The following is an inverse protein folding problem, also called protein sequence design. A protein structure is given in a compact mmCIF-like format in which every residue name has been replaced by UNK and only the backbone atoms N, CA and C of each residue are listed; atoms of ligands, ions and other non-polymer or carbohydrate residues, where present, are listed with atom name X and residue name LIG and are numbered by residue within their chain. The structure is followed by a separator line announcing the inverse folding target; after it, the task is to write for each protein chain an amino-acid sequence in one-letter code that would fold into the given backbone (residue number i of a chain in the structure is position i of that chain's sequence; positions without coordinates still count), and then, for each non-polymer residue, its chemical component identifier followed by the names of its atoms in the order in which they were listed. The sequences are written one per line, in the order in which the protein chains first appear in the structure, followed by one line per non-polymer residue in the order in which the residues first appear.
data_IF_863328161644
#
_entry.id   IF_863328161644
#
_cell.length_a   1.000
_cell.length_b   1.000
_cell.length_c   1.000
_cell.angle_alpha   90.00
_cell.angle_beta   90.00
_cell.angle_gamma   90.00
#
_symmetry.space_group_name_H-M   'P 1'
#
loop_
_entity.id
_entity.type
_entity.pdbx_description
1 polymer ?
#
# COMPACT_ATOMS: atom_id res chain seq x y z
N UNK A 1 17.42 -19.46 -5.58
CA UNK A 1 16.47 -19.02 -5.32
C UNK A 1 17.11 -17.64 -4.31
N UNK A 2 17.14 -16.08 -4.70
CA UNK A 2 17.68 -15.20 -3.99
C UNK A 2 15.89 -14.43 -3.64
N UNK A 3 16.27 -14.87 -2.05
CA UNK A 3 15.39 -14.37 -0.85
C UNK A 3 15.36 -12.98 -0.88
N UNK A 4 14.29 -11.93 -1.42
CA UNK A 4 13.57 -10.93 -1.77
C UNK A 4 12.30 -10.32 -0.15
N UNK A 5 12.82 -9.69 0.78
CA UNK A 5 12.06 -9.63 1.47
C UNK A 5 11.63 -8.16 1.86
N UNK A 6 10.67 -7.77 2.27
CA UNK A 6 10.36 -6.14 3.42
C UNK A 6 10.25 -5.83 4.37
N UNK A 7 10.47 -5.04 4.95
CA UNK A 7 9.97 -4.04 6.38
C UNK A 7 8.88 -3.53 5.72
N UNK A 8 7.73 -3.12 6.09
CA UNK A 8 6.66 -2.31 5.62
C UNK A 8 5.86 -1.59 6.58
N UNK A 9 6.28 -0.90 7.71
CA UNK A 9 5.43 -0.02 8.35
C UNK A 9 4.67 0.82 7.66
N UNK A 10 3.90 1.36 8.51
CA UNK A 10 2.80 2.22 8.19
C UNK A 10 3.03 3.15 9.02
N UNK A 11 2.93 4.43 8.94
CA UNK A 11 3.78 5.33 9.97
C UNK A 11 2.29 6.29 10.40
N UNK A 12 1.27 5.60 10.98
CA UNK A 12 -0.34 6.35 11.74
C UNK A 12 0.24 5.94 12.93
N UNK A 13 1.27 5.53 13.91
CA UNK A 13 1.42 5.36 14.94
C UNK A 13 2.58 4.79 15.48
N UNK A 14 3.10 4.82 16.61
CA UNK A 14 4.52 4.29 17.28
C UNK A 14 4.14 2.69 16.92
N UNK A 15 5.66 2.29 16.41
CA UNK A 15 5.90 0.57 15.99
C UNK A 15 5.38 -0.01 17.70
N UNK A 16 4.48 -1.41 17.49
CA UNK A 16 4.38 -2.05 18.42
C UNK A 16 4.60 -3.10 18.35
N UNK A 17 4.89 -4.49 19.61
CA UNK A 17 4.69 -5.50 19.81
C UNK A 17 4.89 -6.58 18.49
N UNK A 18 3.77 -6.54 17.81
CA UNK A 18 3.28 -7.42 16.44
C UNK A 18 4.28 -6.46 15.17
N UNK A 19 4.32 -5.29 15.18
CA UNK A 19 5.62 -4.67 13.98
C UNK A 19 6.83 -5.64 14.52
N UNK A 20 7.38 -5.48 16.12
CA UNK A 20 8.72 -5.82 15.66
C UNK A 20 8.68 -7.06 15.86
N UNK A 21 7.79 -8.41 16.39
CA UNK A 21 7.73 -9.62 16.08
C UNK A 21 8.11 -9.81 14.63
N UNK A 22 7.38 -9.57 13.91
CA UNK A 22 7.25 -9.50 12.33
C UNK A 22 8.58 -9.11 11.96
N UNK A 23 9.11 -7.95 11.87
CA UNK A 23 9.68 -7.62 11.62
C UNK A 23 11.53 -8.33 12.17
N UNK A 24 11.38 -9.00 12.83
CA UNK A 24 12.52 -9.30 13.37
C UNK A 24 12.78 -10.78 12.34
N UNK A 25 11.41 -11.95 12.92
CA UNK A 25 11.19 -12.82 11.67
C UNK A 25 11.48 -12.68 10.85
N UNK A 26 11.05 -11.44 9.96
CA UNK A 26 11.51 -11.53 8.55
C UNK A 26 12.82 -10.85 8.24
N UNK A 27 13.43 -10.06 9.25
CA UNK A 27 14.82 -9.93 8.83
C UNK A 27 16.17 -11.24 9.03
N UNK A 28 15.38 -11.85 9.90
CA UNK A 28 16.18 -13.30 10.80
C UNK A 28 16.42 -14.08 9.11
N UNK A 29 15.12 -14.65 9.22
CA UNK A 29 14.86 -15.28 7.95
C UNK A 29 15.65 -15.10 6.26
N UNK A 30 15.46 -13.43 5.88
CA UNK A 30 16.26 -12.74 5.23
C UNK A 30 17.58 -12.84 4.87
N UNK A 31 18.37 -12.57 6.34
CA UNK A 31 19.78 -12.30 6.12
C UNK A 31 20.48 -14.23 6.51
N UNK A 32 19.53 -14.91 7.22
CA UNK A 32 19.73 -16.31 7.28
C UNK A 32 20.03 -16.85 5.67
N UNK A 33 19.34 -16.47 4.95
CA UNK A 33 19.20 -16.98 3.53
C UNK A 33 19.69 -15.97 2.42
N UNK A 34 20.90 -15.25 3.01
CA UNK A 34 21.81 -14.53 2.53
C UNK A 34 21.06 -13.86 1.39
N UNK A 35 19.39 -13.43 1.19
CA UNK A 35 18.55 -12.61 0.89
C UNK A 35 18.88 -11.08 1.16
N UNK A 36 18.15 -10.15 0.11
CA UNK A 36 17.64 -8.49 -0.01
C UNK A 36 16.64 -8.42 0.96
N UNK A 37 16.95 -7.28 1.73
CA UNK A 37 16.00 -6.81 2.47
C UNK A 37 15.68 -5.14 2.11
N UNK A 38 14.29 -4.96 1.48
CA UNK A 38 14.02 -3.93 1.55
C UNK A 38 13.38 -2.74 2.56
N UNK A 39 13.71 -2.08 3.30
CA UNK A 39 12.58 -1.13 3.78
C UNK A 39 11.67 -0.12 2.87
N UNK A 40 10.49 -0.14 3.24
CA UNK A 40 9.31 0.69 2.25
C UNK A 40 8.46 1.11 3.21
N UNK A 41 8.54 2.55 3.37
CA UNK A 41 7.18 3.02 4.59
C UNK A 41 5.97 3.30 3.80
N UNK A 42 5.04 2.57 4.63
CA UNK A 42 3.65 3.14 3.39
C UNK A 42 2.58 4.21 4.04
N UNK A 43 3.16 5.09 3.93
CA UNK A 43 2.53 6.84 4.04
C UNK A 43 1.62 7.05 3.14
N UNK A 44 0.76 6.43 2.24
CA UNK A 44 -0.02 6.57 1.64
C UNK A 44 -1.43 7.31 2.03
N UNK A 45 -1.43 7.38 3.54
CA UNK A 45 -2.78 7.62 4.15
C UNK A 45 -1.44 9.12 4.91
N UNK A 46 -1.66 9.91 4.19
CA UNK A 46 -0.48 11.15 4.82
C UNK A 46 -1.31 11.69 5.98
N UNK A 47 -2.83 11.94 5.83
CA UNK A 47 -3.36 12.34 7.30
C UNK A 47 -3.40 11.61 8.52
N UNK A 48 -2.63 10.51 8.34
CA UNK A 48 -2.40 9.85 9.50
C UNK A 48 -0.61 9.75 9.89
N UNK A 49 0.05 9.60 8.16
CA UNK A 49 1.35 9.95 8.65
C UNK A 49 2.04 10.94 9.54
N UNK A 50 2.77 10.67 10.44
CA UNK A 50 3.23 12.26 11.32
C UNK A 50 4.97 11.67 11.62
N UNK A 51 5.30 13.33 11.28
CA UNK A 51 6.91 13.20 11.52
C UNK A 51 7.58 12.17 12.42
N UNK A 52 6.98 12.29 13.42
CA UNK A 52 7.55 11.51 14.63
C UNK A 52 6.90 10.20 14.45
N UNK A 53 6.10 9.28 14.02
CA UNK A 53 6.00 8.19 13.57
C UNK A 53 7.06 7.68 12.22
N UNK A 54 7.16 8.98 11.49
CA UNK A 54 8.77 8.27 10.98
C UNK A 54 9.93 8.43 11.48
N UNK A 55 10.09 9.02 12.16
CA UNK A 55 11.36 9.17 13.33
C UNK A 55 11.27 7.66 14.21
N UNK A 56 10.69 7.11 14.33
CA UNK A 56 9.87 6.09 15.61
C UNK A 56 10.76 5.05 14.50
N UNK A 57 9.89 5.31 13.41
CA UNK A 57 10.80 3.53 12.60
C UNK A 57 11.71 3.67 12.46
N UNK A 58 12.91 4.81 12.11
CA UNK A 58 14.55 4.64 12.05
C UNK A 58 14.93 4.37 13.28
N UNK A 59 14.79 4.95 14.15
CA UNK A 59 15.39 4.69 15.59
C UNK A 59 14.82 3.04 16.58
N UNK A 60 13.85 2.72 15.93
CA UNK A 60 13.38 1.18 16.58
C UNK A 60 14.42 0.30 15.82
N UNK A 61 14.20 0.76 14.25
CA UNK A 61 15.25 -0.17 13.51
C UNK A 61 16.78 -0.41 13.98
N UNK A 62 17.11 0.88 14.05
CA UNK A 62 18.23 1.14 14.62
C UNK A 62 18.69 0.31 15.61
N UNK A 63 17.85 0.89 16.87
CA UNK A 63 17.87 0.20 17.93
C UNK A 63 17.81 -1.31 18.37
N UNK A 64 17.00 -2.07 17.68
CA UNK A 64 17.57 -3.28 17.11
C UNK A 64 18.63 -3.72 16.03
N UNK A 65 19.02 -3.11 16.07
CA UNK A 65 20.60 -3.60 15.33
C UNK A 65 20.20 -4.17 13.87
N UNK A 66 18.83 -3.85 13.20
CA UNK A 66 18.55 -4.13 11.69
C UNK A 66 19.17 -2.55 10.92
N UNK A 67 19.49 -3.94 9.96
CA UNK A 67 20.13 -3.44 8.53
C UNK A 67 19.11 -3.79 7.17
N UNK A 68 19.11 -2.67 6.38
CA UNK A 68 18.52 -3.58 4.80
C UNK A 68 19.38 -2.88 4.04
N UNK A 69 19.08 -3.28 2.77
CA UNK A 69 19.73 -3.17 1.49
C UNK A 69 18.79 -2.12 0.63
N UNK A 70 18.05 -2.12 0.94
CA UNK A 70 17.26 -0.77 -0.20
C UNK A 70 16.04 -0.24 0.05
N UNK A 71 15.62 0.94 -0.09
CA UNK A 71 14.58 2.01 0.73
C UNK A 71 15.77 3.25 1.72
N UNK A 72 14.88 4.15 2.05
CA UNK A 72 15.46 5.28 2.74
C UNK A 72 16.40 4.71 3.59
N UNK A 73 17.44 5.59 4.05
CA UNK A 73 18.25 5.72 4.97
C UNK A 73 18.13 6.77 6.41
N UNK A 74 17.16 7.62 6.37
CA UNK A 74 17.02 8.24 7.31
C UNK A 74 15.61 8.88 7.40
N UNK A 75 14.72 9.63 7.89
CA UNK A 75 13.80 10.51 7.55
C UNK A 75 13.62 11.74 6.75
N UNK A 76 14.50 12.28 6.60
CA UNK A 76 14.65 13.14 5.55
C UNK A 76 14.85 12.34 4.50
N UNK A 77 15.86 11.53 3.93
CA UNK A 77 15.83 10.47 3.10
C UNK A 77 14.50 9.89 2.19
N UNK A 78 14.12 9.54 3.38
CA UNK A 78 12.29 8.88 3.00
C UNK A 78 11.17 10.34 2.44
N UNK A 79 11.19 11.31 3.20
CA UNK A 79 10.23 12.59 2.52
C UNK A 79 11.01 12.76 1.19
N UNK A 80 12.43 12.95 0.72
CA UNK A 80 12.76 13.39 -0.57
C UNK A 80 12.38 12.50 -1.96
N UNK A 81 12.02 11.12 -1.74
CA UNK A 81 13.03 10.16 -2.40
C UNK A 81 11.85 9.14 -2.31
N UNK A 82 11.35 8.72 -1.34
CA UNK A 82 10.15 7.57 -1.18
C UNK A 82 9.22 7.59 -0.64
N UNK A 83 8.68 8.88 -0.39
CA UNK A 83 7.58 8.89 0.19
C UNK A 83 6.03 8.33 -1.01
N UNK A 84 5.64 7.83 -0.60
CA UNK A 84 4.20 7.33 -1.55
C UNK A 84 3.88 8.18 -1.94
N UNK A 85 2.66 9.41 -0.52
CA UNK A 85 2.37 10.33 -0.63
C UNK A 85 2.61 11.48 -2.08
N UNK A 86 4.00 11.45 -2.06
CA UNK A 86 4.61 12.24 -3.05
C UNK A 86 4.21 11.71 -4.44
N UNK A 87 4.17 10.41 -4.87
CA UNK A 87 4.02 10.26 -5.82
C UNK A 87 2.77 9.66 -6.66
N UNK A 88 1.75 10.21 -6.38
CA UNK A 88 0.36 10.23 -6.86
C UNK A 88 0.40 10.43 -8.17
N UNK A 89 0.80 10.83 -8.89
CA UNK A 89 0.76 11.32 -10.50
C UNK A 89 1.58 9.88 -11.05
N UNK A 90 2.64 9.62 -10.52
CA UNK A 90 3.09 7.76 -10.87
C UNK A 90 2.24 6.99 -10.98
N UNK A 91 1.68 6.94 -9.58
CA UNK A 91 0.45 5.99 -9.49
C UNK A 91 -0.69 5.61 -10.47
N UNK A 92 -1.08 7.71 -11.10
CA UNK A 92 -2.11 7.45 -11.95
C UNK A 92 -1.98 6.84 -13.19
N UNK A 93 -0.75 7.23 -13.44
CA UNK A 93 0.03 6.55 -14.79
C UNK A 93 -0.06 4.98 -14.78
N UNK A 94 0.47 4.67 -13.82
CA UNK A 94 0.16 3.08 -13.18
C UNK A 94 -1.40 2.25 -13.68
N UNK A 95 -2.59 3.03 -13.08
CA UNK A 95 -3.75 2.49 -13.13
C UNK A 95 -4.12 2.72 -14.73
N UNK A 96 -3.86 3.19 -15.66
CA UNK A 96 -4.29 3.31 -16.61
C UNK A 96 -3.74 2.24 -17.32
N UNK A 97 -3.12 1.26 -17.10
CA UNK A 97 -2.42 -0.40 -17.48
C UNK A 97 -3.63 -0.96 -17.42
N UNK A 98 -4.15 -0.89 -16.03
CA UNK A 98 -4.81 -2.31 -16.08
C UNK A 98 -6.84 -1.80 -16.11
N UNK A 99 -6.92 -2.85 -16.94
CA UNK A 99 -8.29 -2.98 -17.16
C UNK A 99 -9.28 -2.74 -16.23
N UNK A 100 -10.33 -1.66 -16.40
CA UNK A 100 -10.98 -1.22 -15.33
C UNK A 100 -12.36 -0.53 -15.47
N UNK A 101 -13.27 -0.32 -14.19
CA UNK A 101 -14.40 0.58 -14.66
C UNK A 101 -14.97 1.40 -13.44
N UNK A 102 -15.89 2.37 -13.21
CA UNK A 102 -16.15 3.48 -12.38
C UNK A 102 -17.09 2.53 -11.60
N UNK A 103 -16.93 2.89 -10.21
CA UNK A 103 -17.86 1.93 -9.44
C UNK A 103 -17.84 2.92 -8.23
N UNK A 104 -19.75 3.21 -8.02
CA UNK A 104 -20.29 4.18 -7.03
C UNK A 104 -20.21 3.21 -5.51
N UNK A 105 -20.16 1.98 -5.60
CA UNK A 105 -20.79 1.44 -4.04
C UNK A 105 -19.81 1.88 -2.94
N UNK A 106 -20.81 2.21 -1.92
CA UNK A 106 -19.60 2.21 -0.80
C UNK A 106 -19.63 0.92 0.28
N UNK A 107 -18.77 0.76 0.82
CA UNK A 107 -17.82 -0.42 1.71
C UNK A 107 -19.69 -0.97 1.89
N UNK A 108 -20.72 -0.25 2.73
CA UNK A 108 -21.85 -0.49 3.29
C UNK A 108 -22.82 -1.13 2.24
N UNK A 109 -22.82 -0.39 0.89
CA UNK A 109 -23.59 -0.96 -0.16
C UNK A 109 -23.17 -2.42 -1.00
N UNK A 110 -21.73 -2.27 -0.72
CA UNK A 110 -21.57 -3.61 -1.14
C UNK A 110 -21.82 -4.92 0.24
N UNK A 111 -21.31 -4.68 1.40
CA UNK A 111 -21.76 -5.43 2.84
C UNK A 111 -23.21 -5.70 2.50
N UNK A 112 -24.29 -4.98 2.28
CA UNK A 112 -26.01 -4.97 2.07
C UNK A 112 -26.35 -5.55 0.88
N UNK A 113 -25.32 -6.06 -0.05
CA UNK A 113 -26.10 -7.32 -1.32
C UNK A 113 -25.40 -8.81 -1.16
N UNK A 114 -23.67 -8.16 -0.23
CA UNK A 114 -23.08 -9.37 -0.43
C UNK A 114 -22.28 -9.80 1.09
N UNK A 115 -22.62 -11.22 1.64
CA UNK A 115 -21.78 -11.37 2.95
C UNK A 115 -19.98 -10.82 2.94
N UNK A 116 -19.90 -10.80 1.99
CA UNK A 116 -18.52 -10.98 2.13
C UNK A 116 -17.67 -10.20 0.85
N UNK A 117 -17.87 -10.49 -0.32
CA UNK A 117 -17.09 -9.89 -1.13
C UNK A 117 -17.90 -8.87 -2.51
N UNK A 118 -17.17 -8.87 -3.46
CA UNK A 118 -17.79 -7.45 -4.13
C UNK A 118 -18.25 -8.32 -5.12
N UNK A 119 -19.82 -8.00 -5.51
CA UNK A 119 -20.74 -8.66 -6.38
C UNK A 119 -20.65 -8.65 -7.92
N UNK A 120 -19.84 -7.44 -8.64
CA UNK A 120 -19.66 -6.95 -9.30
C UNK A 120 -20.76 -5.85 -9.97
N UNK A 121 -21.42 -5.53 -9.10
CA UNK A 121 -22.82 -4.65 -9.38
C UNK A 121 -22.51 -3.39 -10.52
N UNK A 122 -21.50 -2.75 -10.63
CA UNK A 122 -21.11 -1.45 -11.53
C UNK A 122 -20.60 -2.16 -12.73
N UNK A 123 -19.96 -4.03 -12.95
CA UNK A 123 -19.27 -3.50 -14.35
C UNK A 123 -19.93 -3.37 -15.32
N UNK A 124 -21.57 -3.38 -15.12
CA UNK A 124 -22.14 -3.09 -16.60
C UNK A 124 -22.98 -1.95 -16.64
N UNK A 125 -22.51 -1.29 -15.72
CA UNK A 125 -23.40 0.14 -15.67
C UNK A 125 -22.76 1.51 -16.20
N UNK A 126 -21.71 1.55 -16.69
CA UNK A 126 -21.34 2.42 -17.91
C UNK A 126 -20.99 3.40 -16.86
N UNK A 127 -20.53 3.00 -15.66
CA UNK A 127 -20.44 4.95 -15.27
C UNK A 127 -19.53 5.65 -15.37
N UNK A 128 -19.09 6.89 -15.44
CA UNK A 128 -17.64 7.31 -15.76
C UNK A 128 -17.06 7.67 -14.46
N UNK A 129 -15.78 7.89 -14.74
CA UNK A 129 -14.81 8.08 -13.50
C UNK A 129 -15.23 9.39 -12.76
N UNK A 130 -15.44 10.30 -11.68
CA UNK A 130 -16.23 11.57 -11.07
C UNK A 130 -15.91 11.43 -9.79
N UNK A 131 -14.57 12.25 -9.45
CA UNK A 131 -13.96 12.28 -8.47
C UNK A 131 -15.29 12.81 -7.39
N UNK A 132 -14.95 12.38 -5.98
CA UNK A 132 -15.78 11.90 -4.79
C UNK A 132 -16.89 11.00 -4.83
N UNK A 133 -17.23 11.14 -6.08
CA UNK A 133 -18.40 10.15 -6.67
C UNK A 133 -18.37 8.63 -7.08
N UNK A 134 -17.13 8.24 -7.69
CA UNK A 134 -16.59 7.03 -8.40
C UNK A 134 -15.25 6.71 -7.89
N UNK A 135 -15.17 5.47 -8.38
CA UNK A 135 -13.60 4.80 -7.37
C UNK A 135 -13.56 3.90 -9.04
N UNK A 136 -12.35 3.76 -9.19
CA UNK A 136 -12.09 2.89 -9.87
C UNK A 136 -11.41 1.47 -9.64
N UNK A 137 -12.27 0.05 -10.22
CA UNK A 137 -12.05 -1.06 -9.97
C UNK A 137 -11.02 -1.91 -10.81
N UNK A 138 -10.98 -2.64 -10.41
CA UNK A 138 -9.52 -3.51 -11.70
C UNK A 138 -11.14 -4.47 -12.12
N UNK A 139 -11.15 -4.37 -13.36
CA UNK A 139 -11.61 -5.45 -14.05
C UNK A 139 -11.01 -6.88 -13.74
N UNK A 140 -11.84 -8.00 -13.12
CA UNK A 140 -10.91 -9.27 -12.93
C UNK A 140 -11.90 -10.55 -13.72
N UNK A 141 -11.24 -11.59 -13.70
CA UNK A 141 -12.31 -13.19 -14.52
C UNK A 141 -13.28 -13.21 -13.97
N UNK A 142 -13.37 -12.36 -12.07
CA UNK A 142 -14.57 -12.70 -11.19
C UNK A 142 -14.90 -11.18 -10.58
N UNK A 143 -16.18 -11.38 -10.28
CA UNK A 143 -16.31 -10.08 -9.50
C UNK A 143 -15.92 -9.99 -8.30
N UNK A 144 -15.78 -11.11 -7.57
CA UNK A 144 -14.91 -10.78 -6.41
C UNK A 144 -13.80 -10.45 -5.73
N UNK A 145 -12.66 -10.95 -6.89
CA UNK A 145 -11.43 -10.71 -7.49
C UNK A 145 -11.16 -8.63 -7.95
N UNK A 146 -12.45 -7.83 -7.80
CA UNK A 146 -12.59 -6.46 -8.76
C UNK A 146 -12.03 -6.02 -7.47
N UNK A 147 -10.53 -5.56 -6.99
CA UNK A 147 -10.12 -4.58 -5.57
C UNK A 147 -10.18 -3.22 -6.52
N UNK A 148 -10.48 -2.08 -5.73
CA UNK A 148 -9.82 -0.74 -5.97
C UNK A 148 -8.63 -0.36 -5.76
N UNK A 149 -8.74 0.00 -7.23
CA UNK A 149 -7.50 0.59 -7.73
C UNK A 149 -7.09 1.99 -7.41
N UNK A 150 -8.25 2.75 -7.98
CA UNK A 150 -8.22 4.24 -7.30
C UNK A 150 -9.24 4.89 -6.72
N UNK A 151 -9.09 5.93 -5.77
CA UNK A 151 -10.45 5.83 -4.86
C UNK A 151 -11.38 7.00 -4.71
N UNK A 152 -12.04 7.06 -4.69
CA UNK A 152 -13.15 8.24 -4.65
C UNK A 152 -13.01 9.53 -4.51
N UNK A 153 -11.59 9.93 -3.32
CA UNK A 153 -10.90 11.32 -3.29
C UNK A 153 -9.66 10.97 -4.31
N UNK A 154 -9.74 11.23 -5.38
CA UNK A 154 -9.13 11.11 -6.13
C UNK A 154 -7.35 10.61 -5.71
N UNK A 155 -7.36 9.23 -4.99
CA UNK A 155 -6.41 8.80 -4.57
C UNK A 155 -5.55 7.44 -4.87
N UNK A 156 -4.22 6.85 -4.95
CA UNK A 156 -4.42 5.55 -5.40
C UNK A 156 -4.71 4.35 -4.18
N UNK A 157 -5.40 3.48 -4.87
CA UNK A 157 -5.67 2.29 -3.37
C UNK A 157 -4.18 1.94 -2.91
N UNK A 158 -3.89 1.02 -1.73
CA UNK A 158 -3.51 0.37 -1.33
C UNK A 158 -2.50 -0.90 -2.34
N UNK A 159 -3.59 -1.57 -2.62
CA UNK A 159 -3.97 -2.50 -3.51
C UNK A 159 -3.02 -2.03 -5.02
N UNK A 160 -3.09 -0.75 -5.49
CA UNK A 160 -2.01 -0.21 -6.51
C UNK A 160 -1.00 -0.11 -6.04
N UNK A 161 -0.57 0.80 -5.32
CA UNK A 161 0.57 1.23 -4.52
C UNK A 161 1.64 -0.06 -4.49
N UNK A 162 0.89 -1.10 -3.79
CA UNK A 162 1.78 -1.91 -2.75
C UNK A 162 2.63 -3.01 -4.23
N UNK A 163 1.68 -3.31 -5.39
CA UNK A 163 2.06 -3.61 -6.66
C UNK A 163 2.98 -2.90 -7.17
N UNK A 164 2.96 -1.46 -7.57
CA UNK A 164 4.19 -0.77 -7.71
C UNK A 164 4.93 -0.97 -7.48
N UNK A 165 5.29 -0.66 -6.28
CA UNK A 165 5.97 -0.75 -5.40
C UNK A 165 7.06 -2.02 -5.35
N UNK A 166 6.48 -3.33 -5.31
CA UNK A 166 7.04 -4.70 -5.41
C UNK A 166 7.11 -4.76 -7.14
N UNK A 167 7.53 -4.21 -7.96
CA UNK A 167 7.44 -4.25 -9.65
C UNK A 167 9.28 -3.65 -9.01
#
# INVERSE_FOLDING_TARGET
MNVRARLAPTPSGYLHWGNLLNFTLTWVHTRRAGGVLALRIDDLDAARARPEYISDIFETLQWLGFDWDEGPRSPQDFQQHFSQAARTEEYRRWVTRFPGYACDCSRQAVKARTAEFYDGFCRTRGLQLALDKTQWRLLSKKPQDDIVLWRKEDAPAYHLVSLVEDL
#
